data_IF_160597865054
#
_entry.id   IF_160597865054
#
_cell.length_a   1.000
_cell.length_b   1.000
_cell.length_c   1.000
_cell.angle_alpha   90.00
_cell.angle_beta   90.00
_cell.angle_gamma   90.00
#
_symmetry.space_group_name_H-M   'P 1'
#
loop_
_entity.id
_entity.type
_entity.pdbx_description
1 polymer ?
#
# COMPACT_ATOMS: atom_id res chain seq x y z
N UNK A 1 -13.81 11.96 -14.72
CA UNK A 1 -13.52 12.92 -13.59
C UNK A 1 -12.73 11.68 -12.75
N UNK A 2 -11.05 11.93 -12.91
CA UNK A 2 -10.04 11.31 -12.33
C UNK A 2 -10.07 11.90 -10.76
N UNK A 3 -10.57 10.59 -9.93
CA UNK A 3 -10.09 10.54 -8.22
C UNK A 3 -8.81 10.84 -8.18
N UNK A 4 -8.18 11.78 -7.76
CA UNK A 4 -6.51 11.55 -7.14
C UNK A 4 -6.75 10.99 -6.17
N UNK A 5 -6.26 9.60 -5.67
CA UNK A 5 -6.35 9.29 -4.56
C UNK A 5 -4.56 9.04 -4.07
N UNK A 6 -4.59 10.31 -2.36
CA UNK A 6 -3.22 10.27 -2.22
C UNK A 6 -3.42 9.63 -0.43
N UNK A 7 -2.76 8.70 -0.44
CA UNK A 7 -2.55 7.43 0.77
C UNK A 7 -1.16 7.78 1.52
N UNK A 8 -1.12 7.88 2.37
CA UNK A 8 -0.17 8.22 3.58
C UNK A 8 -0.16 7.57 4.55
N UNK A 9 0.45 6.13 5.21
CA UNK A 9 0.58 5.65 6.68
C UNK A 9 2.11 5.46 7.25
N UNK A 10 1.97 5.22 8.38
CA UNK A 10 3.57 4.98 8.98
C UNK A 10 3.81 3.25 9.36
N UNK A 11 4.26 3.09 8.34
CA UNK A 11 4.82 1.74 8.95
C UNK A 11 5.48 1.13 10.49
N UNK A 12 4.65 0.17 11.52
CA UNK A 12 5.29 0.46 12.73
C UNK A 12 6.24 -0.75 12.31
N UNK A 13 7.29 -0.76 13.86
CA UNK A 13 8.62 -1.26 13.25
C UNK A 13 8.40 -2.72 13.47
N UNK A 14 7.16 -3.16 13.94
CA UNK A 14 6.90 -4.45 14.14
C UNK A 14 6.36 -5.54 12.50
N UNK A 15 5.95 -4.30 11.78
CA UNK A 15 5.75 -4.73 10.47
C UNK A 15 7.43 -4.85 9.17
N UNK A 16 8.19 -4.15 10.06
CA UNK A 16 9.82 -4.29 9.32
C UNK A 16 10.03 -5.81 8.88
N UNK A 17 11.01 -5.82 8.19
CA UNK A 17 10.96 -6.67 7.18
C UNK A 17 10.29 -7.51 6.68
N UNK A 18 9.19 -7.24 6.30
CA UNK A 18 7.36 -7.88 5.51
C UNK A 18 7.99 -7.43 4.51
N UNK A 19 6.99 -8.05 3.34
CA UNK A 19 6.90 -7.57 1.95
C UNK A 19 5.92 -6.33 2.29
N UNK A 20 6.08 -5.67 0.97
CA UNK A 20 6.24 -4.24 0.77
C UNK A 20 3.87 -4.03 0.36
N UNK A 21 3.78 -5.56 -0.24
CA UNK A 21 2.64 -5.76 -0.11
C UNK A 21 1.52 -5.99 1.02
N UNK A 22 2.23 -7.23 1.72
CA UNK A 22 1.82 -7.52 3.16
C UNK A 22 1.39 -6.19 4.13
N UNK A 23 1.99 -5.54 4.13
CA UNK A 23 2.32 -4.45 4.97
C UNK A 23 1.15 -3.05 4.06
N UNK A 24 1.38 -2.82 3.01
CA UNK A 24 0.33 -2.11 2.20
C UNK A 24 -0.84 -2.69 2.90
N UNK A 25 -1.09 -4.10 2.59
CA UNK A 25 -2.94 -4.24 2.89
C UNK A 25 -3.03 -4.29 4.44
N UNK A 26 -2.19 -4.24 5.31
CA UNK A 26 -2.54 -3.79 6.95
C UNK A 26 -2.57 -2.92 6.69
N UNK A 27 -2.02 -1.62 6.20
CA UNK A 27 -2.63 -0.44 6.53
C UNK A 27 -3.35 0.35 5.34
N UNK A 28 -3.73 -0.38 4.66
CA UNK A 28 -4.95 0.16 3.73
C UNK A 28 -5.94 -1.21 3.61
N UNK A 29 -6.29 -1.50 4.45
CA UNK A 29 -7.29 -2.85 4.50
C UNK A 29 -8.33 -2.55 3.86
N UNK A 30 -8.98 -1.47 3.34
CA UNK A 30 -10.22 -0.42 2.52
C UNK A 30 -9.96 -0.66 0.84
N UNK A 31 -8.60 -0.99 0.95
CA UNK A 31 -8.33 -1.48 -0.73
C UNK A 31 -7.42 -2.61 -1.00
N UNK A 32 -8.45 -3.44 -1.93
CA UNK A 32 -8.60 -4.88 -2.35
C UNK A 32 -6.65 -4.52 -2.54
N UNK A 33 -6.43 -6.45 -2.19
CA UNK A 33 -4.71 -6.53 -2.12
C UNK A 33 -4.29 -6.42 -3.66
N UNK A 34 -5.48 -6.78 -4.52
CA UNK A 34 -4.80 -7.30 -6.33
C UNK A 34 -4.73 -5.33 -6.42
N UNK A 35 -5.59 -4.80 -6.15
CA UNK A 35 -5.26 -2.80 -6.25
C UNK A 35 -3.73 -2.46 -5.67
N UNK A 36 -3.60 -3.08 -4.18
CA UNK A 36 -2.13 -2.76 -3.88
C UNK A 36 -1.24 -3.22 -4.83
N UNK A 37 -1.12 -4.44 -4.80
CA UNK A 37 -0.36 -5.42 -5.92
C UNK A 37 -0.26 -4.40 -7.07
N UNK A 38 -1.34 -3.93 -7.96
CA UNK A 38 -1.54 -3.13 -9.23
C UNK A 38 -0.45 -1.70 -8.73
N UNK A 39 -0.74 -1.18 -7.92
CA UNK A 39 0.11 0.19 -7.51
C UNK A 39 1.28 0.16 -6.78
N UNK A 40 2.33 -1.01 -6.77
CA UNK A 40 3.17 -1.19 -5.81
C UNK A 40 4.31 -2.33 -7.79
N UNK A 41 3.72 -2.25 -8.61
CA UNK A 41 4.30 -2.71 -9.55
C UNK A 41 3.99 -1.82 -10.77
N UNK A 42 3.56 -0.61 -10.62
CA UNK A 42 3.12 0.24 -11.28
C UNK A 42 4.02 1.38 -10.94
N UNK A 43 4.55 1.19 -9.80
CA UNK A 43 5.45 2.45 -8.80
C UNK A 43 4.98 3.31 -8.31
N UNK A 44 3.51 3.25 -8.40
CA UNK A 44 2.26 4.36 -7.42
C UNK A 44 2.24 4.13 -6.11
N UNK A 45 2.39 2.89 -5.65
CA UNK A 45 2.64 2.82 -4.12
C UNK A 45 3.91 2.91 -3.65
N UNK A 46 4.83 3.37 -3.24
CA UNK A 46 6.01 3.46 -2.49
C UNK A 46 6.39 3.53 -1.12
N UNK A 47 7.56 3.23 -0.83
CA UNK A 47 8.55 3.40 0.87
C UNK A 47 9.27 4.74 1.06
#
# INVERSE_FOLDING_TARGET
MSENIELRAEVPSELGGQRLDQVAAQLFAEHSRSRLSAWIKDGRLTV
#
